data_IF_879914778737
#
_entry.id   IF_879914778737
#
_cell.length_a   1.000
_cell.length_b   1.000
_cell.length_c   1.000
_cell.angle_alpha   90.00
_cell.angle_beta   90.00
_cell.angle_gamma   90.00
#
_symmetry.space_group_name_H-M   'P 1'
#
loop_
_entity.id
_entity.type
_entity.pdbx_description
1 polymer ?
#
# COMPACT_ATOMS: atom_id res chain seq x y z
N UNK A 1 2.71 -24.43 -18.44
CA UNK A 1 2.21 -23.22 -19.71
C UNK A 1 2.45 -22.32 -19.67
N UNK A 2 3.27 -21.62 -18.68
CA UNK A 2 3.53 -20.93 -17.31
C UNK A 2 4.58 -19.73 -18.26
N UNK A 3 4.77 -19.56 -19.50
CA UNK A 3 5.58 -18.56 -20.33
C UNK A 3 4.45 -17.29 -20.57
N UNK A 4 3.39 -18.35 -21.49
CA UNK A 4 2.68 -17.53 -21.53
C UNK A 4 1.79 -16.43 -20.80
N UNK A 5 1.43 -17.15 -19.65
CA UNK A 5 0.52 -15.94 -18.58
C UNK A 5 1.55 -15.56 -17.90
N UNK A 6 2.85 -15.28 -18.27
CA UNK A 6 3.97 -14.46 -17.17
C UNK A 6 4.16 -13.02 -18.09
N UNK A 7 4.36 -13.60 -19.89
CA UNK A 7 4.11 -12.65 -20.99
C UNK A 7 2.77 -11.61 -20.89
N UNK A 8 1.93 -12.15 -20.85
CA UNK A 8 0.71 -11.99 -20.44
C UNK A 8 0.32 -10.48 -19.34
N UNK A 9 1.13 -10.96 -18.20
CA UNK A 9 1.39 -10.44 -17.07
C UNK A 9 2.10 -9.23 -16.98
N UNK A 10 3.09 -9.54 -17.69
CA UNK A 10 4.10 -8.18 -18.23
C UNK A 10 3.68 -7.17 -19.08
N UNK A 11 3.05 -7.33 -19.97
CA UNK A 11 2.11 -6.72 -20.90
C UNK A 11 1.18 -5.98 -20.25
N UNK A 12 0.33 -6.70 -19.65
CA UNK A 12 -0.95 -5.61 -18.61
C UNK A 12 -0.05 -4.87 -17.82
N UNK A 13 0.70 -4.74 -17.19
CA UNK A 13 1.20 -4.04 -16.30
C UNK A 13 2.32 -2.75 -16.93
N UNK A 14 2.41 -3.10 -18.39
CA UNK A 14 2.87 -1.62 -19.44
C UNK A 14 1.75 -0.84 -19.61
N UNK A 15 0.42 -1.50 -20.16
CA UNK A 15 -0.39 -1.06 -20.55
C UNK A 15 -1.30 -0.21 -19.11
N UNK A 16 -1.20 -0.60 -18.33
CA UNK A 16 -1.80 0.03 -17.41
C UNK A 16 -0.38 1.23 -16.81
N UNK A 17 0.76 0.93 -16.87
CA UNK A 17 1.35 2.04 -16.78
C UNK A 17 1.48 3.01 -17.67
N UNK A 18 1.56 2.68 -19.14
CA UNK A 18 1.11 3.73 -20.14
C UNK A 18 -0.57 4.42 -20.53
N UNK A 19 -1.12 3.95 -19.99
CA UNK A 19 -2.40 3.85 -19.67
C UNK A 19 -2.39 5.40 -18.95
N UNK A 20 -2.18 4.95 -17.14
CA UNK A 20 -2.35 5.94 -16.30
C UNK A 20 -1.17 7.06 -16.60
N UNK A 21 -0.33 6.91 -17.02
CA UNK A 21 0.85 8.17 -18.17
C UNK A 21 -0.02 9.24 -19.10
N UNK A 22 -0.86 8.46 -19.42
CA UNK A 22 -2.05 9.33 -20.61
C UNK A 22 -3.18 9.98 -20.06
N UNK A 23 -4.03 9.69 -18.74
CA UNK A 23 -5.28 9.91 -18.37
C UNK A 23 -5.65 9.37 -18.49
N UNK A 24 -5.44 7.81 -19.45
CA UNK A 24 -6.91 7.07 -19.94
C UNK A 24 -7.30 6.21 -18.58
N UNK A 25 -7.70 6.77 -17.42
CA UNK A 25 -8.15 6.23 -16.47
C UNK A 25 -8.83 4.93 -16.33
N UNK A 26 -10.09 5.03 -17.36
CA UNK A 26 -11.15 3.75 -17.60
C UNK A 26 -10.01 2.21 -18.33
N UNK A 27 -9.13 3.06 -19.63
CA UNK A 27 -8.66 1.98 -20.03
C UNK A 27 -7.37 1.26 -18.97
N UNK A 28 -6.87 1.92 -17.64
CA UNK A 28 -5.58 1.57 -17.19
C UNK A 28 -6.34 0.62 -15.92
N UNK A 29 -7.58 1.31 -15.63
CA UNK A 29 -8.45 0.41 -14.80
C UNK A 29 -9.00 -1.21 -15.21
N UNK A 30 -9.25 -1.20 -16.57
CA UNK A 30 -9.35 -2.74 -17.11
C UNK A 30 -8.16 -3.20 -17.04
N UNK A 31 -7.34 -2.56 -17.57
CA UNK A 31 -5.79 -3.69 -17.97
C UNK A 31 -5.72 -3.96 -16.48
N UNK A 32 -6.12 -3.00 -14.94
CA UNK A 32 -5.56 -3.80 -13.92
C UNK A 32 -6.19 -4.82 -14.00
N UNK A 33 -7.73 -5.00 -13.48
CA UNK A 33 -8.77 -5.87 -13.54
C UNK A 33 -8.37 -6.69 -14.00
N UNK A 34 -7.45 -6.94 -15.33
CA UNK A 34 -7.42 -8.17 -16.16
C UNK A 34 -5.72 -8.76 -15.27
N UNK A 35 -4.80 -7.88 -15.13
CA UNK A 35 -3.60 -7.95 -14.21
C UNK A 35 -4.63 -9.03 -12.84
N UNK A 36 -5.21 -8.22 -12.07
CA UNK A 36 -5.00 -9.15 -11.07
C UNK A 36 -5.97 -10.61 -11.18
N UNK A 37 -6.75 -10.72 -12.28
CA UNK A 37 -7.38 -12.24 -12.59
C UNK A 37 -6.62 -13.24 -13.01
N UNK A 38 -4.82 -12.78 -13.27
CA UNK A 38 -3.97 -13.95 -13.43
C UNK A 38 -3.80 -14.82 -12.46
N UNK A 39 -3.32 -16.03 -12.11
CA UNK A 39 -2.88 -17.17 -11.59
C UNK A 39 -1.20 -16.22 -10.69
N UNK A 40 -1.30 -16.48 -9.47
CA UNK A 40 0.05 -16.21 -9.15
C UNK A 40 0.96 -17.08 -9.64
N UNK A 41 2.44 -16.95 -9.51
CA UNK A 41 3.23 -18.10 -10.29
C UNK A 41 3.57 -19.10 -9.28
N UNK A 42 3.03 -19.16 -8.12
CA UNK A 42 2.88 -20.44 -7.52
C UNK A 42 1.82 -20.79 -6.88
N UNK A 43 0.63 -20.60 -7.26
CA UNK A 43 -0.71 -21.03 -6.97
C UNK A 43 -0.51 -22.91 -7.23
N UNK A 44 -0.22 -22.98 -7.77
CA UNK A 44 -0.09 -24.54 -7.83
C UNK A 44 0.35 -25.74 -6.57
N UNK A 45 -0.28 -25.35 -5.82
CA UNK A 45 -0.29 -26.18 -3.89
C UNK A 45 -1.57 -25.51 -3.33
N UNK A 46 -2.36 -25.95 -3.00
CA UNK A 46 -3.84 -24.95 -3.04
C UNK A 46 -3.84 -25.68 -1.15
N UNK A 47 -4.89 -24.59 -0.81
CA UNK A 47 -5.57 -24.92 0.24
C UNK A 47 -6.52 -24.07 0.54
N UNK A 48 -7.95 -23.91 0.15
CA UNK A 48 -9.12 -23.17 0.86
C UNK A 48 -9.02 -22.74 2.14
N UNK A 49 -9.10 -21.36 2.11
CA UNK A 49 -9.80 -21.29 3.71
C UNK A 49 -10.68 -19.98 3.32
N UNK A 50 -12.00 -20.06 2.51
CA UNK A 50 -13.07 -19.83 2.58
C UNK A 50 -13.57 -19.62 4.07
N UNK A 51 -13.79 -18.35 4.87
CA UNK A 51 -14.10 -17.93 6.03
C UNK A 51 -15.42 -16.56 5.99
N UNK A 52 -16.15 -17.92 5.54
CA UNK A 52 -17.76 -17.05 5.90
C UNK A 52 -18.06 -16.96 7.56
N UNK A 53 -18.47 -15.88 7.94
CA UNK A 53 -18.48 -16.11 9.21
C UNK A 53 -19.77 -14.58 9.10
N UNK A 54 -21.30 -14.93 9.12
CA UNK A 54 -21.82 -13.33 9.52
C UNK A 54 -21.59 -13.13 11.15
N UNK A 55 -22.13 -11.62 11.36
CA UNK A 55 -23.49 -11.38 11.93
C UNK A 55 -23.53 -10.34 12.24
N UNK A 56 -24.71 -9.59 12.23
CA UNK A 56 -25.05 -8.33 12.29
C UNK A 56 -25.55 -8.08 13.79
N UNK A 57 -24.76 -6.61 14.53
CA UNK A 57 -24.75 -6.12 15.80
C UNK A 57 -24.63 -4.88 15.24
N UNK A 58 -25.77 -4.15 15.93
CA UNK A 58 -25.94 -2.25 15.55
C UNK A 58 -24.96 -2.65 17.17
N UNK A 59 -24.28 -1.22 17.42
CA UNK A 59 -24.88 -0.07 18.30
C UNK A 59 -23.97 1.09 18.18
N UNK A 60 -24.21 1.58 18.60
CA UNK A 60 -23.75 3.23 19.32
C UNK A 60 -23.00 4.48 18.64
N UNK A 61 -23.44 5.39 18.13
CA UNK A 61 -23.69 6.68 18.13
C UNK A 61 -22.37 7.14 19.17
N UNK A 62 -21.37 7.59 19.17
CA UNK A 62 -20.54 7.89 19.83
C UNK A 62 -19.06 9.31 19.29
N UNK A 63 -20.19 10.60 18.96
CA UNK A 63 -19.29 11.89 19.85
C UNK A 63 -18.43 12.35 19.55
N UNK A 64 -18.45 13.50 18.65
CA UNK A 64 -17.73 14.33 18.30
C UNK A 64 -16.72 15.14 18.77
N UNK A 65 -15.14 14.23 18.53
CA UNK A 65 -13.88 14.47 18.98
C UNK A 65 -13.06 15.75 18.19
N UNK A 66 -13.15 16.80 17.98
CA UNK A 66 -12.36 17.59 17.17
C UNK A 66 -11.02 17.47 18.20
N UNK A 67 -9.85 17.41 16.90
CA UNK A 67 -8.33 17.60 17.59
C UNK A 67 -8.23 18.76 17.60
N UNK A 68 -7.69 19.36 18.90
CA UNK A 68 -7.53 20.28 19.33
C UNK A 68 -5.86 20.74 19.18
N UNK A 69 -5.25 21.33 17.94
CA UNK A 69 -4.08 20.86 18.03
C UNK A 69 -3.29 22.17 18.99
N UNK A 70 -3.11 21.41 20.05
CA UNK A 70 -2.36 22.35 21.03
C UNK A 70 -0.65 22.82 20.37
N UNK A 71 -0.96 23.80 20.01
CA UNK A 71 0.78 24.13 19.45
C UNK A 71 1.24 24.69 21.32
N UNK A 72 1.92 23.93 21.71
CA UNK A 72 2.95 24.10 22.06
C UNK A 72 4.18 24.86 21.71
N UNK A 73 4.33 26.68 21.93
CA UNK A 73 4.99 27.31 21.70
C UNK A 73 6.19 26.73 22.97
N UNK A 74 6.75 26.34 23.37
CA UNK A 74 7.84 26.02 24.73
C UNK A 74 8.75 26.94 24.22
N UNK A 75 9.31 27.76 24.44
CA UNK A 75 10.27 28.94 24.51
C UNK A 75 11.69 28.44 24.26
N UNK A 76 12.69 29.00 23.43
CA UNK A 76 13.92 29.04 23.03
C UNK A 76 14.79 28.53 24.14
N UNK A 77 14.66 27.94 24.30
CA UNK A 77 16.20 26.99 25.59
C UNK A 77 17.10 26.46 23.98
N UNK A 78 18.31 27.50 24.57
CA UNK A 78 19.35 26.92 24.01
C UNK A 78 20.10 25.82 24.00
N UNK A 79 20.42 24.83 22.72
CA UNK A 79 20.44 23.24 23.42
C UNK A 79 22.18 24.04 23.87
N UNK A 80 22.41 23.15 25.35
CA UNK A 80 24.04 23.31 25.88
C UNK A 80 24.56 22.32 24.81
N UNK A 81 25.95 23.25 24.10
CA UNK A 81 27.05 22.42 23.47
C UNK A 81 27.19 21.27 23.49
N UNK A 82 27.13 20.53 22.46
CA UNK A 82 28.08 19.72 21.94
C UNK A 82 28.12 18.39 22.36
N UNK A 83 27.84 17.40 22.96
CA UNK A 83 27.49 15.93 23.69
C UNK A 83 27.97 15.55 22.12
N UNK A 84 28.55 14.74 21.84
CA UNK A 84 29.12 14.21 20.39
C UNK A 84 28.38 12.71 20.69
N UNK A 85 27.07 12.99 20.18
CA UNK A 85 26.70 11.53 19.78
C UNK A 85 27.66 10.73 19.22
N UNK A 86 28.27 9.42 19.96
CA UNK A 86 29.20 8.24 19.85
C UNK A 86 28.25 8.59 17.95
N UNK A 87 29.64 7.77 17.14
CA UNK A 87 29.69 7.89 15.82
C UNK A 87 29.05 6.31 15.35
N UNK A 88 29.13 5.30 16.53
CA UNK A 88 28.63 3.70 16.30
C UNK A 88 27.27 4.19 16.13
N UNK A 89 26.51 5.16 16.88
CA UNK A 89 25.00 4.93 17.62
C UNK A 89 24.19 5.87 16.38
N UNK A 90 25.03 6.22 15.44
CA UNK A 90 25.08 6.80 14.00
C UNK A 90 24.98 6.38 12.95
N UNK A 91 25.91 5.21 12.94
CA UNK A 91 26.03 4.37 11.80
C UNK A 91 24.79 2.88 12.06
N UNK A 92 24.84 2.37 13.36
CA UNK A 92 23.27 1.91 13.17
C UNK A 92 22.19 2.27 13.15
N UNK A 93 21.80 3.66 13.44
CA UNK A 93 20.64 3.95 13.17
C UNK A 93 20.29 4.43 11.68
N UNK A 94 21.58 4.55 10.79
CA UNK A 94 21.40 4.64 9.75
C UNK A 94 21.13 3.02 9.18
N UNK A 95 21.89 1.81 9.23
CA UNK A 95 21.57 0.36 9.18
C UNK A 95 19.68 0.14 9.25
N UNK A 96 19.39 0.51 10.43
CA UNK A 96 18.07 0.22 10.61
C UNK A 96 17.40 0.80 10.32
N UNK A 97 17.68 1.96 9.93
CA UNK A 97 16.83 2.76 8.44
C UNK A 97 16.93 2.34 7.31
N UNK A 98 17.85 1.85 6.84
CA UNK A 98 17.55 1.09 5.48
C UNK A 98 17.19 -0.47 5.66
N UNK A 99 17.40 -0.88 6.89
CA UNK A 99 16.71 -2.27 7.29
C UNK A 99 15.27 -2.45 6.66
N UNK A 100 15.06 -1.39 7.50
CA UNK A 100 13.23 -0.35 7.11
C UNK A 100 12.89 -0.28 6.12
N UNK A 101 13.64 0.69 5.41
CA UNK A 101 13.36 1.04 3.85
C UNK A 101 13.30 -0.65 3.24
N UNK A 102 14.35 -1.13 2.87
CA UNK A 102 14.00 -2.34 2.37
C UNK A 102 12.96 -3.01 2.72
N UNK A 103 12.47 -3.37 3.82
CA UNK A 103 11.31 -4.21 4.02
C UNK A 103 10.09 -3.53 3.51
N UNK A 104 10.09 -2.08 3.34
CA UNK A 104 8.94 -1.54 2.43
C UNK A 104 8.64 -1.65 0.92
N UNK A 105 10.02 -1.53 0.66
CA UNK A 105 10.02 -1.86 -0.79
C UNK A 105 10.06 -3.38 -0.80
N UNK A 106 10.31 -4.38 -0.50
CA UNK A 106 10.01 -5.79 -0.89
C UNK A 106 7.85 -5.70 -0.49
N UNK A 107 7.82 -5.06 0.91
CA UNK A 107 5.79 -5.56 0.81
C UNK A 107 5.50 -4.61 -0.62
N UNK A 108 5.80 -3.40 -0.80
CA UNK A 108 5.25 -2.40 -2.53
C UNK A 108 5.32 -3.41 -2.83
N UNK A 109 6.42 -4.16 -3.58
CA UNK A 109 6.87 -5.08 -4.52
C UNK A 109 6.30 -6.07 -5.02
N UNK A 110 5.65 -7.34 -3.95
CA UNK A 110 4.78 -8.16 -3.31
C UNK A 110 3.16 -7.76 -4.36
N UNK A 111 2.98 -6.64 -3.59
CA UNK A 111 1.35 -6.67 -4.04
C UNK A 111 1.28 -5.03 -4.91
N UNK A 112 2.66 -5.48 -5.91
CA UNK A 112 2.94 -4.18 -6.77
C UNK A 112 1.16 -4.52 -7.76
N UNK A 113 0.36 -5.35 -8.20
CA UNK A 113 -0.57 -5.97 -8.75
C UNK A 113 -2.20 -4.86 -8.62
N UNK A 114 -2.23 -5.71 -7.16
CA UNK A 114 -3.21 -5.55 -6.11
C UNK A 114 -3.09 -4.00 -6.32
N UNK A 115 -2.08 -2.76 -6.20
CA UNK A 115 -1.47 -1.67 -5.97
C UNK A 115 -1.89 -0.96 -7.59
N UNK A 116 -1.21 -1.43 -8.42
CA UNK A 116 -2.09 -0.90 -9.46
C UNK A 116 -3.47 -1.05 -9.90
N UNK A 117 -4.00 -1.91 -9.65
CA UNK A 117 -5.57 -1.69 -9.69
C UNK A 117 -5.86 -0.86 -8.62
N UNK A 118 -5.83 -0.74 -7.64
CA UNK A 118 -6.30 -0.10 -6.44
C UNK A 118 -6.08 1.26 -6.77
N UNK A 119 -4.74 1.76 -7.49
CA UNK A 119 -4.64 3.04 -7.96
C UNK A 119 -5.45 3.22 -8.95
N UNK A 120 -5.72 2.41 -9.76
CA UNK A 120 -6.85 2.60 -10.92
C UNK A 120 -8.01 3.44 -10.59
N UNK A 121 -8.65 2.65 -9.34
CA UNK A 121 -10.22 2.37 -8.83
C UNK A 121 -9.88 3.96 -8.26
N UNK A 122 -9.24 4.10 -7.33
CA UNK A 122 -9.15 5.55 -6.82
C UNK A 122 -8.83 6.71 -7.92
N UNK A 123 -8.37 6.59 -8.91
CA UNK A 123 -8.43 7.40 -10.11
C UNK A 123 -9.65 7.97 -11.05
N UNK A 124 -10.92 6.38 -10.59
CA UNK A 124 -11.86 6.97 -10.77
C UNK A 124 -13.14 6.70 -9.62
N UNK A 125 -12.18 7.27 -9.13
CA UNK A 125 -13.34 7.88 -7.75
C UNK A 125 -13.90 6.76 -6.91
N UNK A 126 -13.59 5.13 -6.86
CA UNK A 126 -14.35 4.38 -6.67
C UNK A 126 -13.60 3.84 -5.08
N UNK A 127 -13.87 5.13 -4.15
CA UNK A 127 -13.12 4.87 -2.97
C UNK A 127 -13.50 3.68 -1.92
N UNK A 128 -14.06 3.20 -1.83
CA UNK A 128 -14.99 2.07 -1.58
C UNK A 128 -14.28 0.94 -1.96
N UNK A 129 -14.06 0.30 -3.40
CA UNK A 129 -13.84 -0.68 -4.25
C UNK A 129 -12.15 -0.14 -3.55
N UNK A 130 -11.68 0.81 -3.55
CA UNK A 130 -10.08 0.76 -3.34
C UNK A 130 -9.74 0.24 -1.55
N UNK A 131 -10.44 0.62 -0.83
CA UNK A 131 -10.13 0.01 0.64
C UNK A 131 -10.54 -1.15 0.83
N UNK A 132 -11.61 -2.27 -0.20
CA UNK A 132 -11.76 -3.28 0.13
C UNK A 132 -10.63 -4.13 -0.95
N UNK A 133 -10.87 -3.50 -2.06
CA UNK A 133 -9.46 -4.34 -3.07
C UNK A 133 -8.06 -4.70 -1.76
N UNK A 134 -7.31 -3.42 -1.30
CA UNK A 134 -6.27 -3.17 -0.80
C UNK A 134 -6.38 -3.78 1.02
N UNK A 135 -7.96 -4.00 1.21
CA UNK A 135 -7.48 -4.63 2.91
C UNK A 135 -6.97 -5.60 3.76
N UNK A 136 -5.88 -6.77 2.23
CA UNK A 136 -5.10 -7.55 2.88
C UNK A 136 -3.57 -6.93 2.68
N UNK A 137 -3.07 -5.66 2.25
CA UNK A 137 -2.12 -5.51 1.98
C UNK A 137 -1.40 -4.29 3.04
N UNK A 138 -0.34 -4.60 2.98
CA UNK A 138 0.99 -4.16 4.15
C UNK A 138 1.53 -3.73 3.81
N UNK A 139 2.11 -2.93 2.24
CA UNK A 139 2.58 -2.31 1.97
C UNK A 139 2.53 -0.75 2.52
N UNK A 140 3.58 -0.03 2.51
CA UNK A 140 3.28 1.60 3.13
C UNK A 140 2.38 2.33 2.26
N UNK A 141 2.44 1.86 0.37
CA UNK A 141 1.69 2.66 -0.79
C UNK A 141 0.43 1.92 -0.52
N UNK A 142 -0.19 1.15 -0.27
CA UNK A 142 -1.21 0.51 -0.52
C UNK A 142 -2.27 0.58 0.64
N UNK A 143 -1.28 0.82 2.36
CA UNK A 143 -1.95 0.93 3.29
C UNK A 143 -2.28 2.66 3.52
N UNK A 144 -1.28 3.63 2.65
CA UNK A 144 -1.76 4.66 2.21
C UNK A 144 -2.72 5.33 1.39
N UNK A 145 -3.22 4.29 0.91
CA UNK A 145 -4.45 4.94 0.20
C UNK A 145 -5.69 4.09 -0.02
N UNK A 146 -5.67 3.17 1.05
CA UNK A 146 -6.73 2.59 1.68
C UNK A 146 -7.58 3.37 2.70
N UNK A 147 -7.09 4.47 2.83
CA UNK A 147 -7.81 5.94 4.13
C UNK A 147 -9.25 6.00 3.58
#
# INVERSE_FOLDING_TARGET
MDVGIEALRRQLREAVEECSARGLVFSAKWAAEQLCSLPAADAGSGADDAKEGGDVAALSVGDSATPTLKHRLRGAGRPPASAAVPAEAEAEAGAESEGRRERWQRLDADERDRMALGKSLFDVREFERVAFMLQGCRGPRAVFLRL
#
